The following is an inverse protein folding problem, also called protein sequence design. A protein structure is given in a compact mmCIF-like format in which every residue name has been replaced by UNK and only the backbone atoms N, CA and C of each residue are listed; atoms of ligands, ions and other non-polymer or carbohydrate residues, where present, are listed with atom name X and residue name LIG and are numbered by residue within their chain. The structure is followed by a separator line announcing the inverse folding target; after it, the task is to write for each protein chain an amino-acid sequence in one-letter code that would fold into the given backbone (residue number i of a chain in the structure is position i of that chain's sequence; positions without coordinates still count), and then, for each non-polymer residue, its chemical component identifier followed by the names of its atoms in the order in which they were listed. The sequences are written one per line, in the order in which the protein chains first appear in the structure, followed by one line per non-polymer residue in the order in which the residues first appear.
data_IF_264286802889
#
_entry.id   IF_264286802889
#
_cell.length_a   1.000
_cell.length_b   1.000
_cell.length_c   1.000
_cell.angle_alpha   90.00
_cell.angle_beta   90.00
_cell.angle_gamma   90.00
#
_symmetry.space_group_name_H-M   'P 1'
#
loop_
_entity.id
_entity.type
_entity.pdbx_description
1 polymer ?
#
# COMPACT_ATOMS: atom_id res chain seq x y z
N UNK A 1 -9.50 19.70 2.10
CA UNK A 1 -8.22 20.07 1.97
C UNK A 1 -6.58 18.56 1.25
N UNK A 2 -6.53 19.37 -0.08
CA UNK A 2 -5.62 18.42 -0.09
C UNK A 2 -3.90 18.87 0.44
N UNK A 3 -3.74 17.91 1.26
CA UNK A 3 -2.40 18.66 1.66
C UNK A 3 -1.15 18.00 1.02
N UNK A 4 -0.41 19.05 0.21
CA UNK A 4 0.70 18.77 -0.51
C UNK A 4 1.62 18.15 -0.07
N UNK A 5 2.51 18.39 0.87
CA UNK A 5 3.12 17.36 1.47
C UNK A 5 2.79 15.89 1.46
N UNK A 6 1.75 15.38 1.78
CA UNK A 6 0.69 14.47 1.91
C UNK A 6 1.03 13.88 0.48
N UNK A 7 0.75 14.71 -0.76
CA UNK A 7 0.41 14.43 -1.56
C UNK A 7 1.74 13.97 -2.56
N UNK A 8 2.90 14.48 -1.65
CA UNK A 8 4.07 14.71 -3.02
C UNK A 8 4.78 13.46 -1.75
N UNK A 9 4.38 12.94 -0.85
CA UNK A 9 5.25 11.87 -0.06
C UNK A 9 4.08 10.48 -1.04
N UNK A 10 2.98 10.51 -0.95
CA UNK A 10 2.05 9.77 -1.65
C UNK A 10 2.91 9.37 -3.01
N UNK A 11 3.28 10.49 -3.56
CA UNK A 11 3.72 10.21 -5.07
C UNK A 11 5.07 9.20 -5.26
N UNK A 12 6.39 10.11 -4.03
CA UNK A 12 7.55 9.20 -3.95
C UNK A 12 7.19 7.45 -3.58
N UNK A 13 5.67 7.62 -2.79
CA UNK A 13 5.62 5.73 -2.09
C UNK A 13 5.48 5.20 -3.24
N UNK A 14 4.50 5.56 -4.11
CA UNK A 14 4.21 4.72 -5.74
C UNK A 14 5.75 4.81 -6.32
N UNK A 15 6.32 5.48 -6.59
CA UNK A 15 7.29 5.14 -7.76
C UNK A 15 8.42 4.15 -6.84
N UNK A 16 8.50 3.96 -5.90
CA UNK A 16 9.44 2.89 -4.96
C UNK A 16 8.80 1.83 -5.31
N UNK A 17 7.55 1.80 -4.75
CA UNK A 17 6.32 0.28 -5.03
C UNK A 17 6.86 -0.25 -6.61
N UNK A 18 6.45 1.14 -7.25
CA UNK A 18 6.73 0.46 -9.15
C UNK A 18 8.14 0.22 -9.14
N UNK A 19 9.57 0.70 -8.92
CA UNK A 19 10.65 -0.06 -9.01
C UNK A 19 10.88 -1.02 -8.19
N UNK A 20 10.24 -1.33 -7.42
CA UNK A 20 10.22 -2.85 -6.77
C UNK A 20 9.97 -3.96 -7.27
N UNK A 21 8.13 -3.59 -8.30
CA UNK A 21 7.56 -4.32 -8.83
C UNK A 21 8.89 -4.49 -10.15
N UNK A 22 9.36 -3.83 -10.59
CA UNK A 22 9.60 -4.05 -11.86
C UNK A 22 11.26 -4.80 -11.75
N UNK A 23 11.84 -5.27 -10.47
CA UNK A 23 12.75 -6.07 -10.51
C UNK A 23 12.26 -7.61 -9.67
N UNK A 24 12.20 -8.04 -10.69
CA UNK A 24 11.95 -9.49 -10.80
C UNK A 24 11.82 -10.57 -9.85
N UNK A 25 11.54 -11.29 -9.43
CA UNK A 25 11.17 -13.05 -8.73
C UNK A 25 11.97 -12.96 -7.06
N UNK A 26 12.88 -11.95 -7.00
CA UNK A 26 13.34 -12.51 -5.57
C UNK A 26 12.59 -11.84 -4.50
N UNK A 27 11.71 -10.99 -4.66
CA UNK A 27 11.40 -10.13 -4.03
C UNK A 27 9.70 -10.36 -3.09
N UNK A 28 9.02 -10.97 -4.04
CA UNK A 28 7.57 -11.72 -3.45
C UNK A 28 7.27 -11.42 -1.84
N UNK A 29 7.96 -11.78 -1.16
CA UNK A 29 7.59 -11.39 0.38
C UNK A 29 7.65 -9.89 0.86
N UNK A 30 8.63 -9.60 0.06
CA UNK A 30 8.77 -7.61 0.39
C UNK A 30 7.72 -6.77 -0.32
N UNK A 31 7.34 -7.35 -1.55
CA UNK A 31 6.29 -6.73 -1.87
C UNK A 31 4.91 -6.66 -1.28
N UNK A 32 4.72 -7.84 -0.50
CA UNK A 32 3.56 -8.82 -0.04
C UNK A 32 4.28 -7.68 1.64
N UNK A 33 5.18 -7.56 2.23
CA UNK A 33 5.25 -6.74 3.52
C UNK A 33 4.68 -5.41 3.12
N UNK A 34 5.13 -4.74 1.91
CA UNK A 34 4.58 -3.39 1.56
C UNK A 34 3.36 -3.13 1.28
N UNK A 35 2.66 -4.23 0.95
CA UNK A 35 1.56 -4.16 0.64
C UNK A 35 0.63 -4.42 2.17
N UNK A 36 0.84 -5.03 2.60
CA UNK A 36 0.28 -5.39 4.07
C UNK A 36 0.47 -4.14 4.87
N UNK A 37 1.41 -3.70 5.00
CA UNK A 37 1.81 -1.95 5.46
C UNK A 37 0.97 -1.17 4.92
N UNK A 38 0.56 -1.29 3.53
CA UNK A 38 -0.06 -0.11 2.73
C UNK A 38 -1.81 -0.36 3.40
N UNK A 39 -2.12 -1.39 3.33
CA UNK A 39 -3.56 -1.93 3.91
C UNK A 39 -3.59 -1.18 5.44
N UNK A 40 -2.53 -1.50 6.55
CA UNK A 40 -2.33 -1.18 7.70
C UNK A 40 -2.79 0.59 8.31
N UNK A 41 -2.05 1.22 6.78
CA UNK A 41 -1.81 3.05 6.84
C UNK A 41 -3.49 3.17 6.38
N UNK A 42 -3.77 2.52 5.31
CA UNK A 42 -5.28 3.04 5.03
C UNK A 42 -6.40 2.57 5.47
N UNK A 43 -6.36 1.50 6.94
CA UNK A 43 -7.25 1.30 7.83
C UNK A 43 -6.91 2.72 8.83
N UNK A 44 -5.61 2.84 9.43
CA UNK A 44 -5.20 4.01 10.03
C UNK A 44 -6.06 5.20 9.61
N UNK A 45 -6.34 5.07 7.94
CA UNK A 45 -6.66 6.43 7.79
C UNK A 45 -8.21 6.66 7.23
N UNK A 46 -8.65 5.28 7.37
CA UNK A 46 -9.91 5.56 6.51
C UNK A 46 -10.57 3.99 7.63
N UNK A 47 -10.70 4.12 8.69
CA UNK A 47 -11.59 3.06 9.13
C UNK A 47 -12.73 2.75 9.20
N UNK A 48 -13.53 3.64 8.64
CA UNK A 48 -14.79 3.35 8.54
C UNK A 48 -15.22 2.89 6.73
N UNK A 49 -13.88 2.65 6.06
CA UNK A 49 -14.09 2.10 5.09
C UNK A 49 -14.76 3.12 3.62
N UNK A 50 -14.60 4.67 4.22
CA UNK A 50 -15.40 5.41 2.98
C UNK A 50 -14.70 5.72 1.73
N UNK A 51 -13.42 5.91 1.82
CA UNK A 51 -13.02 5.92 0.75
C UNK A 51 -12.12 4.81 0.14
N UNK A 52 -11.95 3.82 1.11
CA UNK A 52 -11.20 2.45 -0.22
C UNK A 52 -12.28 1.61 0.50
N UNK A 53 -12.47 1.02 -0.54
CA UNK A 53 -13.58 -0.70 -0.25
C UNK A 53 -12.81 -1.64 0.41
N UNK A 54 -13.92 -2.58 0.96
CA UNK A 54 -13.38 -3.64 1.75
C UNK A 54 -12.53 -4.42 0.75
N UNK A 55 -12.82 -5.00 -0.57
CA UNK A 55 -12.72 -5.77 -1.00
C UNK A 55 -10.93 -5.42 -1.46
N UNK A 56 -10.51 -4.03 -1.62
CA UNK A 56 -9.05 -3.88 -2.12
C UNK A 56 -8.36 -3.67 -0.64
N UNK A 57 -9.21 -4.26 0.79
CA UNK A 57 -8.04 -4.32 1.66
C UNK A 57 -7.72 -5.60 2.15
N UNK A 58 -7.76 -6.53 1.58
CA UNK A 58 -7.24 -7.81 1.25
C UNK A 58 -5.83 -7.90 1.70
N UNK A 59 -5.01 -8.28 2.08
CA UNK A 59 -3.44 -8.51 3.32
C UNK A 59 -3.16 -9.82 2.16
N UNK A 60 -2.40 -9.62 1.54
CA UNK A 60 -1.70 -10.50 0.80
C UNK A 60 -1.04 -11.62 1.87
N UNK A 61 -1.13 -12.98 1.12
CA UNK A 61 -0.41 -14.08 2.45
C UNK A 61 -0.92 -14.33 3.30
N UNK A 62 -2.32 -13.93 3.95
CA UNK A 62 -3.08 -14.59 4.60
C UNK A 62 -2.90 -15.76 5.30
N UNK A 63 -2.50 -17.14 3.89
CA UNK A 63 -3.17 -18.21 4.54
C UNK A 63 -1.66 -18.88 4.20
N UNK A 64 -1.58 -19.17 5.81
CA UNK A 64 -0.37 -20.31 6.67
C UNK A 64 -1.21 -20.39 7.76
#
# INVERSE_FOLDING_TARGET
MSDPEFARWFAQLRDNIELIGNKSKVREKRLVLIQNRLIDLIDFLDPQCIRVSPEYRTKIGQDQ
#
